data_IF_324474905442
#
_entry.id   IF_324474905442
#
_cell.length_a   1.000
_cell.length_b   1.000
_cell.length_c   1.000
_cell.angle_alpha   90.00
_cell.angle_beta   90.00
_cell.angle_gamma   90.00
#
_symmetry.space_group_name_H-M   'P 1'
#
loop_
_entity.id
_entity.type
_entity.pdbx_description
1 polymer ?
#
# COMPACT_ATOMS: atom_id res chain seq x y z
N UNK A 1 0.37 -6.03 -0.77
CA UNK A 1 2.25 -5.63 -0.29
C UNK A 1 1.95 -6.26 1.19
N UNK A 2 2.94 -6.56 1.47
CA UNK A 2 3.26 -7.17 3.27
C UNK A 2 3.05 -5.48 3.83
N UNK A 3 2.80 -5.43 5.07
CA UNK A 3 2.53 -4.78 5.81
C UNK A 3 4.54 -4.39 6.52
N UNK A 4 4.98 -3.77 7.13
CA UNK A 4 6.44 -3.43 7.31
C UNK A 4 6.90 -4.78 8.23
N UNK A 5 5.70 -4.59 9.22
CA UNK A 5 5.58 -5.50 10.62
C UNK A 5 5.93 -7.33 10.20
N UNK A 6 5.18 -7.17 8.48
CA UNK A 6 4.89 -8.89 8.02
C UNK A 6 3.45 -9.70 8.73
N UNK A 7 3.00 -8.80 9.25
CA UNK A 7 1.89 -9.41 10.17
C UNK A 7 0.25 -9.37 9.27
N UNK A 8 0.66 -8.42 8.10
CA UNK A 8 -0.60 -7.99 7.41
C UNK A 8 -0.21 -7.96 5.91
N UNK A 9 -1.03 -8.43 4.94
CA UNK A 9 -0.91 -8.01 3.57
C UNK A 9 -2.45 -7.30 3.31
N UNK A 10 -1.65 -5.94 2.86
CA UNK A 10 -2.80 -5.09 2.36
C UNK A 10 -2.53 -5.62 0.38
N UNK A 11 -4.13 -5.14 -0.09
CA UNK A 11 -4.61 -5.11 -1.27
C UNK A 11 -5.45 -4.56 -1.86
N UNK A 12 -5.60 -4.65 -3.08
CA UNK A 12 -6.74 -3.97 -4.01
C UNK A 12 -7.87 -4.74 -4.09
N UNK A 13 -9.22 -4.56 -3.97
CA UNK A 13 -10.04 -5.41 -4.12
C UNK A 13 -11.60 -4.51 -4.39
N UNK A 14 -12.60 -5.04 -5.29
CA UNK A 14 -13.53 -4.57 -6.37
C UNK A 14 -15.02 -5.28 -5.22
N UNK A 15 -14.51 -5.75 -4.52
CA UNK A 15 -15.68 -6.62 -3.02
C UNK A 15 -16.67 -5.55 -2.86
N UNK A 16 -16.51 -4.07 -2.75
CA UNK A 16 -17.19 -2.77 -2.49
C UNK A 16 -17.67 -2.03 -3.26
N UNK A 17 -16.80 -2.30 -4.37
CA UNK A 17 -17.13 -1.06 -5.80
C UNK A 17 -18.29 -1.39 -5.94
N UNK A 18 -18.72 0.00 -6.93
CA UNK A 18 -19.62 -0.59 -8.17
C UNK A 18 -19.17 -0.70 -9.49
N UNK A 19 -19.76 -1.96 -9.93
CA UNK A 19 -19.24 -2.40 -11.41
C UNK A 19 -20.06 -1.29 -12.64
N UNK A 20 -18.96 -1.04 -13.23
CA UNK A 20 -19.09 -0.54 -14.26
C UNK A 20 -19.91 -1.27 -15.27
N UNK A 21 -21.07 -0.73 -16.18
CA UNK A 21 -21.63 -1.34 -17.29
C UNK A 21 -20.96 -2.22 -18.28
N UNK A 22 -21.21 -3.52 -18.43
CA UNK A 22 -20.48 -4.12 -19.44
C UNK A 22 -19.30 -4.49 -19.35
N UNK A 23 -18.60 -4.36 -17.86
CA UNK A 23 -16.92 -5.23 -18.01
C UNK A 23 -16.22 -3.72 -18.20
N UNK A 24 -16.31 -3.06 -17.97
CA UNK A 24 -15.37 -1.87 -18.44
C UNK A 24 -15.06 -1.09 -16.65
N UNK A 25 -14.59 -2.27 -16.04
CA UNK A 25 -13.71 -1.99 -14.55
C UNK A 25 -14.81 -1.68 -13.25
N UNK A 26 -14.65 -1.64 -12.26
CA UNK A 26 -14.19 -0.89 -11.37
C UNK A 26 -14.17 -0.78 -10.52
N UNK A 27 -14.79 0.38 -9.72
CA UNK A 27 -14.65 0.68 -8.47
C UNK A 27 -14.01 -0.02 -7.60
N UNK A 28 -13.12 0.40 -6.78
CA UNK A 28 -11.70 -0.43 -5.78
C UNK A 28 -11.60 -0.20 -4.62
N UNK A 29 -11.43 -0.68 -3.88
CA UNK A 29 -10.67 -0.33 -2.26
C UNK A 29 -9.59 -0.98 -2.02
N UNK A 30 -8.98 0.02 -1.37
CA UNK A 30 -7.51 -0.96 -0.52
C UNK A 30 -8.23 -1.41 0.95
N UNK A 31 -7.87 -3.41 1.11
CA UNK A 31 -8.28 -3.91 1.90
C UNK A 31 -6.77 -4.03 2.61
N UNK A 32 -7.40 -4.87 3.96
CA UNK A 32 -5.67 -5.24 4.64
C UNK A 32 -6.62 -6.96 5.40
N UNK A 33 -5.87 -7.56 5.14
CA UNK A 33 -6.25 -8.66 5.67
C UNK A 33 -4.97 -9.29 6.88
N UNK A 34 -5.32 -9.40 8.02
CA UNK A 34 -4.54 -9.83 9.46
C UNK A 34 -3.71 -11.49 9.21
N UNK A 35 -2.87 -11.97 9.66
CA UNK A 35 -2.47 -12.71 9.20
C UNK A 35 -3.02 -13.89 10.86
N UNK A 36 -2.82 -12.71 12.13
CA UNK A 36 -2.92 -13.53 13.51
C UNK A 36 -4.15 -12.82 13.55
N UNK A 37 -4.82 -13.25 14.89
CA UNK A 37 -5.65 -12.76 15.76
C UNK A 37 -5.15 -11.38 16.54
N UNK A 38 -3.78 -11.69 16.80
CA UNK A 38 -3.19 -10.81 17.94
C UNK A 38 -2.79 -10.00 17.48
N UNK A 39 -2.41 -9.65 16.17
CA UNK A 39 -2.34 -8.39 14.61
C UNK A 39 -3.35 -7.66 14.66
N UNK A 40 -4.88 -8.32 13.99
CA UNK A 40 -5.99 -8.02 14.15
C UNK A 40 -6.68 -7.06 15.59
N UNK A 41 -6.45 -7.75 16.11
CA UNK A 41 -6.99 -7.06 17.49
C UNK A 41 -6.29 -5.35 18.13
N UNK A 42 -4.88 -5.92 17.81
CA UNK A 42 -3.93 -4.48 17.98
C UNK A 42 -4.35 -3.44 17.06
N UNK A 43 -4.60 -3.51 15.75
CA UNK A 43 -4.96 -2.28 14.97
C UNK A 43 -6.28 -2.23 14.88
N UNK A 44 -7.53 -2.96 15.79
CA UNK A 44 -8.49 -2.24 15.84
C UNK A 44 -8.22 -1.45 17.45
N UNK A 45 -7.52 -1.72 17.92
CA UNK A 45 -7.60 -0.12 19.03
C UNK A 45 -7.82 0.95 18.61
N UNK A 46 -8.50 1.46 19.35
CA UNK A 46 -8.25 2.90 19.24
C UNK A 46 -6.72 3.60 20.35
N UNK A 47 -7.01 5.06 19.95
CA UNK A 47 -5.64 5.40 20.63
C UNK A 47 -5.42 5.59 22.33
N UNK A 48 -6.40 5.52 22.72
CA UNK A 48 -6.50 5.48 24.11
C UNK A 48 -6.36 3.76 24.64
N UNK A 49 -6.99 3.05 23.99
CA UNK A 49 -7.02 1.61 24.33
C UNK A 49 -5.01 1.37 24.30
N UNK A 50 -4.70 1.95 22.43
CA UNK A 50 -2.85 1.88 22.37
C UNK A 50 -1.94 2.67 23.85
N UNK A 51 -2.84 3.59 24.38
CA UNK A 51 -2.21 3.85 25.73
C UNK A 51 -1.93 3.25 26.95
N UNK A 52 -3.10 2.51 26.99
CA UNK A 52 -3.44 2.00 27.98
C UNK A 52 -2.67 0.52 27.58
N UNK A 53 -2.39 0.15 26.61
CA UNK A 53 -2.03 -1.10 26.78
C UNK A 53 -0.40 -1.12 26.74
N UNK A 54 -0.20 -0.08 26.24
CA UNK A 54 1.40 0.58 26.38
C UNK A 54 1.92 0.61 27.64
N UNK A 55 0.85 1.01 28.57
CA UNK A 55 1.40 1.49 30.21
C UNK A 55 1.40 0.47 30.99
N UNK A 56 0.58 -0.78 29.98
CA UNK A 56 0.13 -1.79 30.71
C UNK A 56 1.73 -3.16 30.64
N UNK A 57 2.37 -2.49 29.06
CA UNK A 57 3.76 -3.37 28.69
C UNK A 57 2.88 -4.37 28.04
N UNK A 58 1.91 -4.45 27.43
CA UNK A 58 1.55 -5.24 26.22
C UNK A 58 2.52 -4.89 25.11
N UNK A 59 2.58 -6.18 24.11
CA UNK A 59 3.52 -5.60 22.79
C UNK A 59 3.02 -4.44 22.21
N UNK A 60 3.53 -3.32 21.54
CA UNK A 60 2.81 -2.61 20.39
C UNK A 60 2.96 -2.82 18.97
N UNK A 61 3.88 -4.22 18.71
CA UNK A 61 4.38 -4.37 17.56
C UNK A 61 4.57 -5.74 16.98
N UNK A 62 4.56 -6.46 16.57
CA UNK A 62 5.15 -8.05 15.87
C UNK A 62 6.05 -8.20 16.81
N UNK A 63 6.04 -9.50 17.53
CA UNK A 63 6.91 -10.21 19.16
C UNK A 63 8.00 -10.69 17.74
N UNK A 64 9.53 -10.66 18.43
CA UNK A 64 10.52 -11.21 17.59
C UNK A 64 9.88 -12.73 17.66
N UNK A 65 10.59 -12.98 15.92
CA UNK A 65 10.32 -14.69 15.87
C UNK A 65 9.82 -15.11 14.08
N UNK A 66 9.63 -16.33 13.77
CA UNK A 66 8.76 -16.28 12.77
C UNK A 66 7.31 -15.37 12.56
N UNK A 67 6.86 -15.23 11.12
CA UNK A 67 5.80 -14.93 11.13
C UNK A 67 4.27 -16.15 11.41
N UNK A 68 3.82 -15.85 12.73
CA UNK A 68 2.49 -16.75 12.81
C UNK A 68 1.58 -16.18 11.74
N UNK A 69 1.15 -17.48 11.20
CA UNK A 69 -0.13 -17.74 10.31
C UNK A 69 -1.28 -18.07 10.99
N UNK A 70 -2.65 -18.16 10.67
CA UNK A 70 -3.58 -18.27 11.86
C UNK A 70 -4.33 -18.25 10.45
N UNK A 71 -4.54 -19.56 9.58
CA UNK A 71 -5.74 -19.69 8.11
C UNK A 71 -7.18 -20.03 8.75
N UNK A 72 -7.56 -20.43 10.10
CA UNK A 72 -8.86 -20.39 10.21
C UNK A 72 -9.16 -19.01 10.62
N UNK A 73 -10.77 -18.39 10.23
CA UNK A 73 -10.75 -17.25 10.87
C UNK A 73 -10.45 -15.80 9.91
N UNK A 74 -9.22 -16.29 8.91
CA UNK A 74 -8.67 -15.14 8.30
C UNK A 74 -9.66 -14.56 7.44
N UNK A 75 -10.92 -14.91 7.03
CA UNK A 75 -11.91 -14.24 6.24
C UNK A 75 -12.54 -12.86 7.81
N UNK A 76 -12.45 -12.80 8.53
CA UNK A 76 -13.39 -11.89 9.44
C UNK A 76 -12.07 -10.96 10.09
N UNK A 77 -11.27 -11.33 9.97
CA UNK A 77 -9.79 -10.58 9.62
C UNK A 77 -9.34 -9.56 8.39
N UNK A 78 -10.41 -9.37 7.81
CA UNK A 78 -10.19 -8.37 6.75
C UNK A 78 -10.92 -6.99 7.30
N UNK A 79 -10.15 -6.09 6.56
CA UNK A 79 -10.77 -4.32 7.10
C UNK A 79 -10.58 -3.75 5.33
N UNK A 80 -12.41 -2.80 5.52
CA UNK A 80 -11.48 -1.76 4.41
C UNK A 80 -10.84 -0.59 5.05
N UNK A 81 -10.01 -0.23 4.32
CA UNK A 81 -9.04 0.96 4.40
C UNK A 81 -9.85 2.02 3.82
N UNK A 82 -9.92 2.11 2.91
CA UNK A 82 -10.53 3.57 2.27
C UNK A 82 -11.96 3.90 2.41
N UNK A 83 -12.92 4.73 2.86
CA UNK A 83 -13.60 5.33 3.31
C UNK A 83 -15.20 4.91 2.11
N UNK A 84 -14.56 5.23 1.05
CA UNK A 84 -15.30 4.67 0.07
C UNK A 84 -14.69 4.44 -1.49
N UNK A 85 -15.33 3.70 -2.07
CA UNK A 85 -14.41 2.70 -3.08
C UNK A 85 -13.97 4.26 -4.29
N UNK A 86 -13.09 3.89 -5.23
CA UNK A 86 -12.96 4.77 -6.29
C UNK A 86 -12.32 4.13 -7.12
N UNK A 87 -11.67 4.44 -8.32
CA UNK A 87 -10.74 4.11 -9.60
C UNK A 87 -9.60 4.37 -8.78
N UNK A 88 -8.66 3.00 -8.07
CA UNK A 88 -7.80 3.15 -6.94
C UNK A 88 -6.43 2.28 -7.95
N UNK A 89 -5.39 3.14 -8.35
CA UNK A 89 -4.41 2.71 -8.76
C UNK A 89 -3.57 1.89 -7.87
N UNK A 90 -3.02 2.59 -6.97
CA UNK A 90 -2.07 1.96 -5.80
C UNK A 90 -2.62 2.60 -4.64
N UNK A 91 -2.09 1.56 -3.44
CA UNK A 91 -1.91 1.80 -1.89
C UNK A 91 -1.12 1.57 -1.06
N UNK A 92 -0.46 1.71 -0.38
CA UNK A 92 0.70 1.66 0.57
C UNK A 92 -0.06 2.06 2.37
N UNK A 93 0.38 1.34 2.96
CA UNK A 93 0.73 2.00 4.72
C UNK A 93 1.96 2.58 5.27
N UNK A 94 1.75 3.12 5.71
CA UNK A 94 2.86 3.27 7.12
C UNK A 94 3.76 2.35 7.79
N UNK A 95 4.74 2.45 8.04
CA UNK A 95 5.55 1.93 8.82
C UNK A 95 4.79 0.99 10.18
N UNK A 96 4.02 2.35 10.78
CA UNK A 96 3.12 2.20 11.86
C UNK A 96 1.84 1.47 12.02
N UNK A 97 1.37 1.49 10.24
CA UNK A 97 -0.01 1.23 9.81
C UNK A 97 -0.99 1.80 9.93
N UNK A 98 -0.71 3.26 10.33
CA UNK A 98 -1.66 4.16 10.55
C UNK A 98 -2.01 5.49 9.56
N UNK A 99 -1.07 5.66 8.63
CA UNK A 99 -1.68 6.67 7.68
C UNK A 99 -1.77 5.34 6.11
N UNK A 100 -2.82 5.36 5.77
CA UNK A 100 -2.89 5.52 4.37
C UNK A 100 -2.11 6.38 3.30
N UNK A 101 -1.46 5.91 1.85
CA UNK A 101 -1.35 6.56 0.90
C UNK A 101 -2.00 5.98 -0.16
N UNK A 102 -2.79 6.60 -0.96
CA UNK A 102 -3.21 5.97 -2.01
C UNK A 102 -3.73 7.24 -3.00
N UNK A 103 -3.16 6.32 -4.51
CA UNK A 103 -3.52 7.08 -5.61
C UNK A 103 -4.84 6.54 -6.61
N UNK A 104 -5.65 7.69 -6.74
CA UNK A 104 -6.86 7.13 -7.16
C UNK A 104 -7.03 8.03 -8.11
N UNK A 105 -7.88 8.03 -9.36
CA UNK A 105 -8.69 8.94 -10.48
C UNK A 105 -9.88 8.94 -10.34
N UNK A 106 -9.75 10.35 -10.62
CA UNK A 106 -11.36 10.84 -10.99
C UNK A 106 -10.97 11.95 -12.41
N UNK A 107 -12.95 12.59 -13.02
CA UNK A 107 -12.67 13.31 -14.01
C UNK A 107 -11.54 13.60 -14.59
N UNK A 108 -10.85 14.77 -13.74
CA UNK A 108 -9.91 15.33 -14.27
C UNK A 108 -8.30 15.60 -13.60
N UNK A 109 -8.40 13.93 -13.23
CA UNK A 109 -6.90 13.41 -13.26
C UNK A 109 -6.60 12.32 -12.41
N UNK A 110 -5.49 12.10 -11.86
CA UNK A 110 -4.57 10.99 -10.51
C UNK A 110 -4.61 12.19 -9.60
N UNK A 111 -4.71 12.04 -8.04
CA UNK A 111 -4.31 12.30 -7.37
C UNK A 111 -3.70 11.40 -5.92
N UNK A 112 -3.34 12.16 -5.56
CA UNK A 112 -2.50 11.83 -4.58
C UNK A 112 -3.23 11.70 -2.73
N UNK A 113 -3.70 10.80 -2.23
CA UNK A 113 -4.28 10.83 -0.73
C UNK A 113 -3.80 10.54 0.61
N UNK A 114 -3.63 11.10 1.28
CA UNK A 114 -3.05 10.78 2.53
C UNK A 114 -4.79 10.71 3.63
N UNK A 115 -5.25 9.20 4.14
CA UNK A 115 -5.93 9.11 5.08
C UNK A 115 -5.40 8.28 6.85
N UNK A 116 -5.58 9.25 7.61
CA UNK A 116 -5.53 8.73 8.68
C UNK A 116 -6.83 7.81 9.37
N UNK A 117 -6.58 6.57 9.77
CA UNK A 117 -6.45 6.12 10.26
C UNK A 117 -7.36 5.66 11.17
N UNK A 118 -6.78 6.65 12.34
CA UNK A 118 -7.22 6.16 13.78
C UNK A 118 -8.63 7.46 13.98
N UNK A 119 -8.32 8.49 13.22
CA UNK A 119 -9.02 9.57 13.20
C UNK A 119 -10.30 10.00 12.23
N UNK A 120 -9.80 9.46 10.84
CA UNK A 120 -10.49 9.22 9.67
C UNK A 120 -10.40 10.52 8.59
N UNK A 121 -9.19 11.08 9.19
CA UNK A 121 -9.51 13.06 8.10
C UNK A 121 -8.56 11.91 7.11
N UNK A 122 -8.97 12.17 5.97
CA UNK A 122 -8.90 12.37 4.71
C UNK A 122 -8.59 13.69 4.09
N UNK A 123 -7.04 13.54 3.64
CA UNK A 123 -6.65 14.77 2.84
C UNK A 123 -6.08 14.51 1.30
N UNK A 124 -6.53 15.57 0.47
CA UNK A 124 -5.83 15.21 -0.66
C UNK A 124 -4.67 16.20 -0.52
N UNK A 125 -3.33 15.23 -0.53
CA UNK A 125 -2.13 16.54 -1.08
C UNK A 125 -1.60 16.86 -2.59
N UNK A 126 -2.08 16.33 -3.51
CA UNK A 126 -1.47 17.01 -4.68
C UNK A 126 -1.65 16.05 -5.69
N UNK A 127 -2.03 16.33 -6.99
CA UNK A 127 -2.77 16.12 -8.10
C UNK A 127 -1.23 15.72 -8.67
N UNK A 128 -1.16 14.41 -9.36
CA UNK A 128 -0.44 13.67 -10.33
C UNK A 128 -0.77 13.88 -11.68
N UNK A 129 1.34 14.40 -12.02
CA UNK A 129 1.23 14.06 -13.58
C UNK A 129 1.20 12.97 -14.39
N UNK A 130 1.47 11.98 -13.84
CA UNK A 130 1.69 10.92 -14.02
C UNK A 130 0.74 9.90 -13.63
N UNK A 131 -0.36 9.49 -14.78
CA UNK A 131 -1.48 8.48 -14.33
C UNK A 131 -1.05 7.17 -14.00
N UNK A 132 0.01 6.50 -14.11
CA UNK A 132 0.54 5.45 -14.06
C UNK A 132 1.84 5.36 -12.87
N UNK A 133 1.60 6.54 -11.97
CA UNK A 133 2.24 6.50 -10.81
C UNK A 133 1.91 5.13 -9.50
N UNK A 134 2.78 5.28 -8.77
CA UNK A 134 2.93 4.02 -8.43
C UNK A 134 3.69 3.71 -7.15
N UNK A 135 3.80 3.24 -5.59
CA UNK A 135 4.46 3.57 -4.48
C UNK A 135 5.49 2.05 -4.47
N UNK A 136 6.48 2.82 -3.61
CA UNK A 136 7.44 1.72 -2.88
C UNK A 136 7.82 1.80 -1.90
N UNK A 137 8.51 1.27 -0.79
CA UNK A 137 8.99 1.60 0.35
C UNK A 137 10.11 0.43 0.43
N UNK A 138 11.13 1.37 1.66
CA UNK A 138 12.29 0.32 2.15
C UNK A 138 11.89 -0.87 2.93
N UNK A 139 12.41 -2.01 2.77
CA UNK A 139 12.16 -2.85 3.39
C UNK A 139 11.59 -2.87 4.90
N UNK A 140 12.37 -1.73 5.80
CA UNK A 140 11.87 -1.34 6.99
C UNK A 140 11.52 -0.40 6.96
N UNK A 141 9.82 0.04 5.59
CA UNK A 141 8.61 0.48 5.58
C UNK A 141 8.81 2.23 5.89
N UNK A 142 10.16 2.41 6.40
CA UNK A 142 10.56 4.07 6.78
C UNK A 142 10.30 5.19 5.92
N UNK A 143 10.89 4.71 4.64
CA UNK A 143 10.84 5.40 3.43
C UNK A 143 9.60 4.93 2.49
N UNK A 144 8.49 6.00 2.01
CA UNK A 144 7.82 5.62 1.63
C UNK A 144 8.18 6.71 0.04
N UNK A 145 8.08 6.07 -1.44
CA UNK A 145 8.37 6.43 -2.31
C UNK A 145 7.03 6.54 -3.36
N UNK A 146 6.69 7.68 -3.93
CA UNK A 146 6.05 7.42 -5.41
C UNK A 146 6.73 7.62 -6.74
N UNK A 147 6.36 6.79 -7.19
CA UNK A 147 7.71 6.24 -8.95
C UNK A 147 5.97 7.18 -9.78
N UNK A 148 7.11 7.83 -10.57
CA UNK A 148 6.41 8.56 -11.86
C UNK A 148 7.07 8.51 -13.36
N UNK A 149 7.14 9.43 -13.43
CA UNK A 149 7.87 10.36 -14.42
C UNK A 149 9.21 11.20 -13.69
N UNK A 150 9.39 10.85 -12.19
CA UNK A 150 10.17 11.10 -11.62
C UNK A 150 10.06 10.61 -9.90
N UNK A 151 10.88 9.97 -9.26
CA UNK A 151 11.03 8.74 -8.14
C UNK A 151 10.63 10.56 -6.85
N UNK A 152 9.41 10.11 -5.65
CA UNK A 152 9.75 11.44 -4.85
C UNK A 152 9.64 10.57 -3.39
N UNK A 153 10.28 11.33 -2.60
CA UNK A 153 10.45 10.58 -1.10
C UNK A 153 8.86 11.43 -0.44
N UNK A 154 7.92 10.50 0.07
CA UNK A 154 6.71 11.29 0.71
C UNK A 154 7.54 11.56 2.14
N UNK A 155 8.14 12.61 2.86
CA UNK A 155 8.54 12.63 3.72
C UNK A 155 7.60 13.96 4.69
N UNK A 156 6.67 14.55 3.84
CA UNK A 156 6.11 15.60 4.08
C UNK A 156 6.88 16.87 3.34
N UNK A 157 8.07 16.79 2.92
CA UNK A 157 8.64 17.82 1.62
C UNK A 157 8.67 17.54 0.44
N UNK A 158 8.57 16.65 0.04
CA UNK A 158 8.13 16.38 -1.55
C UNK A 158 9.89 16.47 -1.93
N UNK A 159 10.59 15.50 -1.60
CA UNK A 159 11.68 15.58 -2.24
C UNK A 159 12.16 14.73 -3.43
N UNK A 160 12.34 15.53 -4.66
CA UNK A 160 12.55 14.79 -5.84
C UNK A 160 14.00 13.82 -5.65
N UNK A 161 14.00 12.72 -6.22
CA UNK A 161 15.40 12.12 -6.31
C UNK A 161 15.68 12.13 -7.78
N UNK A 162 17.46 12.21 -8.04
CA UNK A 162 17.65 12.89 -9.41
C UNK A 162 18.34 11.47 -9.56
N UNK A 163 18.00 10.46 -10.37
CA UNK A 163 18.77 8.89 -10.52
C UNK A 163 18.92 8.91 -11.83
N UNK A 164 20.06 8.38 -12.67
CA UNK A 164 20.46 8.23 -13.60
C UNK A 164 20.64 6.66 -13.53
N UNK A 165 19.88 6.03 -14.72
CA UNK A 165 20.51 4.60 -15.48
C UNK A 165 20.77 4.42 -16.52
N UNK A 166 21.84 3.44 -17.19
CA UNK A 166 22.33 3.33 -17.84
C UNK A 166 22.16 2.17 -18.42
N UNK A 167 21.74 1.79 -19.40
CA UNK A 167 21.74 0.43 -20.17
C UNK A 167 22.68 0.24 -21.60
N UNK A 168 23.55 -0.39 -21.10
CA UNK A 168 24.21 -1.04 -22.15
C UNK A 168 23.78 -1.93 -22.77
N UNK A 169 23.31 -1.55 -24.38
CA UNK A 169 22.43 -2.62 -25.18
C UNK A 169 23.62 -3.40 -25.60
N UNK A 170 23.53 -4.71 -25.97
CA UNK A 170 24.41 -5.37 -26.90
C UNK A 170 22.87 -6.63 -27.73
N UNK A 171 22.79 -5.73 -28.88
CA UNK A 171 21.96 -5.69 -29.74
C UNK A 171 22.09 -8.01 -30.79
N UNK A 172 23.67 -8.34 -30.52
CA UNK A 172 24.26 -9.28 -31.38
C UNK A 172 23.31 -10.20 -29.67
N UNK A 173 24.29 -10.09 -28.52
CA UNK A 173 23.72 -11.20 -27.42
C UNK A 173 22.05 -11.14 -27.19
N UNK A 174 21.80 -9.90 -27.47
CA UNK A 174 20.30 -10.15 -27.07
C UNK A 174 19.12 -10.54 -28.60
N UNK A 175 19.90 -10.64 -29.95
CA UNK A 175 19.30 -11.27 -31.16
C UNK A 175 19.77 -13.07 -30.32
N UNK A 176 21.00 -13.58 -30.27
CA UNK A 176 21.25 -14.44 -30.03
C UNK A 176 19.99 -15.70 -28.68
N UNK A 177 20.47 -14.63 -27.60
CA UNK A 177 19.35 -14.94 -26.63
C UNK A 177 18.00 -15.32 -27.01
N UNK A 178 17.38 -14.10 -27.77
CA UNK A 178 15.83 -14.63 -28.20
C UNK A 178 15.94 -16.04 -29.21
N UNK A 179 16.92 -16.02 -30.28
CA UNK A 179 16.87 -17.33 -31.09
C UNK A 179 16.72 -18.86 -30.03
N UNK A 180 18.06 -18.58 -29.07
CA UNK A 180 17.85 -19.82 -28.48
C UNK A 180 16.71 -20.00 -27.35
N UNK A 181 15.73 -19.12 -26.89
CA UNK A 181 14.45 -19.11 -26.48
C UNK A 181 13.19 -19.35 -27.45
N UNK A 182 13.61 -19.46 -28.36
CA UNK A 182 11.92 -19.33 -29.77
C UNK A 182 11.79 -21.29 -30.24
N UNK A 183 11.96 -22.34 -28.93
CA UNK A 183 12.08 -23.41 -29.50
C UNK A 183 11.35 -24.12 -28.23
#
# INVERSE_FOLDING_TARGET
RWTADGEAITFISERYGMRNHASWGSQTDVMIVFLNQDAYDRFKRDEEEREIAKADGLPQGRPEGDINVEPEGIHDRQVRLTPFSTELHDGILSDDGRTLYYISEADDGCFLWELDLDEGDLEMKRRLSDPMAAFDATPDGKSIFIFGQSMQKLDGKDRNISYRASKRLDPQAERAFMFDNME
#
